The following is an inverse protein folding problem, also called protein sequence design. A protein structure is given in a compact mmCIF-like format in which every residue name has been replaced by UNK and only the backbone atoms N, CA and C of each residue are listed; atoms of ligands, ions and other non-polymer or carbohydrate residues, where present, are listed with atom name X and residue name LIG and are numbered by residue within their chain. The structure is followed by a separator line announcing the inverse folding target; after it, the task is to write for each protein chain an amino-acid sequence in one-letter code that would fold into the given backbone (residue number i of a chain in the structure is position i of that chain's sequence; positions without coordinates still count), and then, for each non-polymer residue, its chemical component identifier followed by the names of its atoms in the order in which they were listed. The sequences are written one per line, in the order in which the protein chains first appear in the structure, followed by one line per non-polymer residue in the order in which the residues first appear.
data_IF_581390308312
#
_entry.id   IF_581390308312
#
_cell.length_a   1.000
_cell.length_b   1.000
_cell.length_c   1.000
_cell.angle_alpha   90.00
_cell.angle_beta   90.00
_cell.angle_gamma   90.00
#
_symmetry.space_group_name_H-M   'P 1'
#
loop_
_entity.id
_entity.type
_entity.pdbx_description
1 polymer ?
#
# COMPACT_ATOMS: atom_id res chain seq x y z
N UNK A 1 -16.65 24.81 -5.23
CA UNK A 1 -15.01 25.02 -4.22
C UNK A 1 -14.01 24.28 -4.37
N UNK A 2 -12.71 25.04 -4.24
CA UNK A 2 -11.53 23.90 -4.38
C UNK A 2 -11.78 23.56 -2.95
N UNK A 3 -11.41 22.42 -3.53
CA UNK A 3 -11.15 20.88 -2.36
C UNK A 3 -9.75 21.24 -2.34
N UNK A 4 -9.68 21.09 -0.88
CA UNK A 4 -8.21 21.77 -0.02
C UNK A 4 -7.51 19.95 0.41
N UNK A 5 -6.04 19.94 -0.39
CA UNK A 5 -5.20 18.58 0.34
C UNK A 5 -4.53 19.27 1.25
N UNK A 6 -4.21 18.28 2.29
CA UNK A 6 -3.25 18.20 3.30
C UNK A 6 -1.81 17.98 3.10
N UNK A 7 -1.18 19.05 3.91
CA UNK A 7 0.13 18.69 3.97
C UNK A 7 0.67 17.19 3.94
N UNK A 8 1.37 16.25 3.51
CA UNK A 8 2.03 15.39 3.99
C UNK A 8 2.13 15.23 5.42
N UNK A 9 3.32 16.26 6.00
CA UNK A 9 3.11 15.66 7.10
C UNK A 9 2.39 15.53 8.15
N UNK A 10 1.52 16.80 8.19
CA UNK A 10 0.08 16.27 8.59
C UNK A 10 -0.48 15.36 8.99
N UNK A 11 -0.55 14.63 7.39
CA UNK A 11 -1.45 13.39 7.62
C UNK A 11 -0.72 12.28 8.19
N UNK A 12 0.68 12.74 8.21
CA UNK A 12 1.53 11.22 8.53
C UNK A 12 1.38 11.13 10.00
N UNK A 13 0.82 12.06 10.97
CA UNK A 13 0.44 12.33 12.16
C UNK A 13 -0.41 11.58 12.50
N UNK A 14 -1.48 12.20 11.57
CA UNK A 14 -3.24 11.77 11.67
C UNK A 14 -2.98 10.50 11.53
N UNK A 15 -2.26 9.81 10.63
CA UNK A 15 -2.52 7.88 10.07
C UNK A 15 -1.96 7.39 11.31
N UNK A 16 -1.06 8.00 11.92
CA UNK A 16 -0.25 7.02 13.12
C UNK A 16 -1.29 6.84 13.76
N UNK A 17 -1.71 8.16 14.14
CA UNK A 17 -2.50 8.17 15.67
C UNK A 17 -3.55 7.04 15.29
N UNK A 18 -4.25 7.11 14.04
CA UNK A 18 -5.43 6.59 13.78
C UNK A 18 -4.97 5.15 14.09
N UNK A 19 -3.87 4.55 13.54
CA UNK A 19 -3.59 3.07 13.01
C UNK A 19 -3.50 2.90 14.74
N UNK A 20 -2.61 3.38 15.51
CA UNK A 20 -2.32 3.31 16.90
C UNK A 20 -3.27 3.23 17.65
N UNK A 21 -4.66 3.64 17.45
CA UNK A 21 -5.66 3.73 18.57
C UNK A 21 -6.18 2.62 18.05
N UNK A 22 -6.23 2.23 17.12
CA UNK A 22 -7.40 1.01 16.34
C UNK A 22 -6.47 -0.45 16.27
N UNK A 23 -5.19 -0.24 16.10
CA UNK A 23 -4.44 -1.10 16.88
C UNK A 23 -4.53 -1.92 15.06
N UNK A 24 -5.88 -1.78 14.43
CA UNK A 24 -5.90 -2.68 12.95
C UNK A 24 -7.22 -2.15 12.04
N UNK A 25 -7.03 -1.31 10.64
CA UNK A 25 -7.29 -0.69 9.67
C UNK A 25 -8.01 -1.73 8.64
N UNK A 26 -8.84 -2.17 8.52
CA UNK A 26 -8.83 -3.19 7.58
C UNK A 26 -9.34 -2.97 6.13
N UNK A 27 -9.23 -1.76 5.50
CA UNK A 27 -8.75 -1.50 4.34
C UNK A 27 -8.57 0.15 4.17
N UNK A 28 -8.47 0.41 2.59
CA UNK A 28 -7.32 1.93 2.32
C UNK A 28 -8.73 2.93 2.78
N UNK A 29 -9.49 2.11 1.90
CA UNK A 29 -11.69 3.40 1.98
C UNK A 29 -11.47 4.03 3.28
N UNK A 30 -11.40 2.54 4.15
CA UNK A 30 -12.03 2.89 5.73
C UNK A 30 -10.89 3.22 6.35
N UNK A 31 -9.75 3.58 6.04
CA UNK A 31 -8.60 4.16 6.20
C UNK A 31 -9.01 5.94 6.23
N UNK A 32 -8.92 6.06 4.98
CA UNK A 32 -9.63 7.64 4.27
C UNK A 32 -10.68 7.84 5.55
N UNK A 33 -11.56 7.16 5.21
CA UNK A 33 -12.73 7.37 5.88
C UNK A 33 -12.81 8.29 6.80
N UNK A 34 -11.49 7.65 7.75
CA UNK A 34 -11.58 7.82 9.49
C UNK A 34 -10.36 8.91 8.98
N UNK A 35 -9.17 9.23 8.74
CA UNK A 35 -8.70 10.49 8.16
C UNK A 35 -9.37 11.78 7.98
N UNK A 36 -10.16 11.02 6.97
CA UNK A 36 -11.02 12.78 6.70
C UNK A 36 -12.01 12.72 7.89
N UNK A 37 -12.79 12.11 8.17
CA UNK A 37 -13.80 12.52 9.74
C UNK A 37 -12.87 13.16 10.17
N UNK A 38 -11.52 13.18 10.90
CA UNK A 38 -11.37 13.99 11.55
C UNK A 38 -10.32 15.20 11.04
N UNK A 39 -10.18 15.48 9.81
CA UNK A 39 -9.66 16.34 9.33
C UNK A 39 -11.02 17.65 9.28
N UNK A 40 -12.14 16.85 8.89
CA UNK A 40 -13.29 17.82 8.45
C UNK A 40 -13.64 18.28 9.67
N UNK A 41 -13.22 17.94 10.63
CA UNK A 41 -13.54 19.34 12.13
C UNK A 41 -13.08 20.19 11.93
N UNK A 42 -11.71 19.91 11.60
CA UNK A 42 -11.26 21.37 11.32
C UNK A 42 -11.93 21.90 10.22
N UNK A 43 -11.60 21.78 9.10
CA UNK A 43 -11.89 22.39 7.67
C UNK A 43 -13.07 21.30 6.98
N UNK A 44 -13.93 22.02 6.27
CA UNK A 44 -15.09 20.70 6.20
C UNK A 44 -14.64 20.40 4.12
N UNK A 45 -13.76 20.72 3.87
CA UNK A 45 -13.13 21.47 2.63
C UNK A 45 -12.10 20.08 2.09
N UNK A 46 -11.53 19.92 3.10
CA UNK A 46 -10.76 18.66 2.58
C UNK A 46 -10.91 17.48 2.27
N UNK A 47 -10.30 16.94 1.26
CA UNK A 47 -10.30 15.68 0.65
C UNK A 47 -9.17 15.14 0.84
N UNK A 48 -9.08 13.75 0.45
CA UNK A 48 -8.15 12.14 0.84
C UNK A 48 -8.79 11.16 0.45
N UNK A 49 -7.62 10.85 -0.74
CA UNK A 49 -8.12 10.03 -1.53
C UNK A 49 -7.24 8.79 -0.51
N UNK A 50 -8.32 7.46 -0.79
CA UNK A 50 -7.82 5.93 -0.31
C UNK A 50 -6.11 5.59 -1.08
N UNK A 51 -5.88 6.23 -2.07
CA UNK A 51 -4.56 6.01 -2.47
C UNK A 51 -3.57 6.36 -1.72
N UNK A 52 -4.14 8.50 -1.49
CA UNK A 52 -3.03 8.65 -0.62
C UNK A 52 -3.22 7.94 0.70
N UNK A 53 -4.04 7.82 1.42
CA UNK A 53 -4.05 7.47 2.44
C UNK A 53 -3.04 5.97 2.74
N UNK A 54 -2.95 5.27 1.69
CA UNK A 54 -2.20 4.04 1.62
C UNK A 54 -0.83 4.21 1.59
N UNK A 55 -0.66 5.83 0.69
CA UNK A 55 0.80 5.98 0.57
C UNK A 55 1.29 6.23 1.73
N UNK A 56 0.86 7.07 2.51
CA UNK A 56 1.12 7.71 3.89
C UNK A 56 1.40 6.71 4.39
N UNK A 57 0.85 5.69 4.79
CA UNK A 57 1.06 4.69 5.67
C UNK A 57 2.17 3.82 5.61
N UNK A 58 2.24 3.47 3.96
CA UNK A 58 3.71 2.97 3.60
C UNK A 58 4.93 3.55 4.16
N UNK A 59 4.62 4.84 4.54
CA UNK A 59 6.24 5.60 4.73
C UNK A 59 6.19 5.54 5.93
N UNK A 60 5.50 4.99 7.04
CA UNK A 60 5.18 4.93 8.39
C UNK A 60 5.50 3.60 9.10
N UNK A 61 6.75 3.66 9.56
CA UNK A 61 7.63 1.97 9.92
C UNK A 61 6.81 1.42 11.03
N UNK A 62 6.20 2.35 11.60
CA UNK A 62 5.25 1.87 12.54
C UNK A 62 3.97 1.16 12.15
N UNK A 63 3.64 1.30 10.79
CA UNK A 63 2.49 0.74 10.43
C UNK A 63 2.98 -0.50 9.32
N UNK A 64 2.42 -1.27 9.65
CA UNK A 64 2.72 -2.64 9.11
C UNK A 64 1.49 -2.69 7.93
N UNK A 65 1.94 -2.98 6.68
CA UNK A 65 0.55 -3.21 6.05
C UNK A 65 0.40 -4.23 4.84
N UNK A 66 -0.41 -4.79 5.20
CA UNK A 66 -0.70 -5.77 4.56
C UNK A 66 -1.53 -5.97 3.58
N UNK A 67 -0.88 -6.53 2.38
CA UNK A 67 -2.08 -6.41 1.14
C UNK A 67 -2.58 -7.84 0.73
N UNK A 68 -3.89 -7.94 0.75
CA UNK A 68 -4.88 -9.24 0.44
C UNK A 68 -4.80 -9.50 -1.03
N UNK A 69 -3.85 -10.26 -1.45
CA UNK A 69 -3.72 -10.84 -2.85
C UNK A 69 -5.15 -11.83 -3.85
N UNK A 70 -5.72 -11.59 -4.97
CA UNK A 70 -6.16 -12.60 -5.73
C UNK A 70 -5.09 -12.95 -6.80
N UNK A 71 -5.85 -14.67 -7.11
CA UNK A 71 -4.99 -15.19 -8.57
C UNK A 71 -5.79 -14.71 -9.27
N UNK A 72 -4.65 -14.27 -10.62
CA UNK A 72 -5.55 -13.71 -11.73
C UNK A 72 -4.47 -14.78 -12.71
N UNK A 73 -5.49 -15.47 -13.64
CA UNK A 73 -4.95 -16.25 -14.46
C UNK A 73 -4.01 -15.39 -15.64
N UNK A 74 -3.68 -14.12 -15.69
CA UNK A 74 -3.23 -13.27 -16.62
C UNK A 74 -2.70 -12.02 -15.82
N UNK A 75 -1.99 -12.32 -15.70
CA UNK A 75 -0.98 -10.23 -15.17
C UNK A 75 -0.69 -10.15 -16.35
N UNK A 76 -1.17 -9.15 -16.95
CA UNK A 76 -0.58 -7.84 -17.74
C UNK A 76 0.65 -7.53 -16.97
N UNK A 77 1.89 -7.95 -17.93
CA UNK A 77 3.43 -7.28 -17.62
C UNK A 77 3.20 -6.27 -16.96
N UNK A 78 4.14 -7.00 -15.27
CA UNK A 78 3.79 -5.62 -13.61
C UNK A 78 5.18 -4.74 -14.40
N UNK A 79 4.97 -3.48 -14.61
CA UNK A 79 5.91 -2.53 -14.93
C UNK A 79 6.39 -1.43 -14.01
N UNK A 80 4.72 -1.68 -12.63
CA UNK A 80 5.34 -1.08 -11.40
C UNK A 80 4.77 -1.67 -10.46
N UNK A 81 5.75 -1.39 -9.28
CA UNK A 81 4.78 -2.31 -8.12
C UNK A 81 3.24 -1.73 -7.64
N UNK A 82 2.53 -2.52 -8.10
CA UNK A 82 1.21 -2.33 -7.67
C UNK A 82 0.60 -2.05 -6.11
N UNK A 83 1.50 -2.07 -5.29
CA UNK A 83 1.46 -1.61 -3.77
C UNK A 83 1.97 -0.18 -3.24
N UNK A 84 3.28 -0.15 -4.42
CA UNK A 84 3.93 1.28 -3.88
C UNK A 84 4.14 1.87 -5.20
N UNK A 85 4.19 1.51 -6.30
CA UNK A 85 4.10 1.93 -7.72
C UNK A 85 5.61 2.12 -7.83
N UNK A 86 6.67 1.67 -6.69
CA UNK A 86 8.11 1.62 -7.65
C UNK A 86 8.31 0.83 -7.83
N UNK A 87 9.88 0.84 -8.53
CA UNK A 87 10.32 -0.29 -9.38
C UNK A 87 10.42 -1.73 -8.96
N UNK A 88 9.73 -2.98 -10.02
CA UNK A 88 9.86 -3.89 -9.82
C UNK A 88 11.23 -4.76 -10.44
N UNK A 89 11.28 -5.60 -9.90
CA UNK A 89 12.61 -6.55 -10.68
C UNK A 89 12.52 -8.26 -10.46
N UNK A 90 12.69 -8.65 -11.90
CA UNK A 90 12.35 -10.15 -11.97
C UNK A 90 13.22 -11.03 -11.20
N UNK A 91 12.72 -12.08 -10.64
CA UNK A 91 13.34 -12.74 -9.66
C UNK A 91 13.85 -13.85 -10.79
N UNK A 92 15.12 -14.13 -10.89
CA UNK A 92 15.72 -15.18 -11.58
C UNK A 92 16.41 -16.39 -11.44
N UNK A 93 16.00 -17.48 -11.97
CA UNK A 93 16.83 -18.92 -11.38
C UNK A 93 17.01 -19.81 -12.56
N UNK A 94 18.28 -20.47 -12.61
CA UNK A 94 18.66 -21.28 -13.42
C UNK A 94 18.48 -22.60 -13.60
N UNK A 95 17.00 -22.50 -14.56
CA UNK A 95 16.44 -23.95 -14.64
C UNK A 95 17.68 -25.47 -14.71
N UNK A 96 17.17 -26.34 -14.94
CA UNK A 96 18.03 -28.30 -14.91
C UNK A 96 19.05 -27.82 -16.12
N UNK A 97 18.68 -26.55 -17.17
CA UNK A 97 19.69 -27.00 -18.59
C UNK A 97 20.33 -25.46 -18.17
N UNK A 98 20.49 -24.86 -17.36
CA UNK A 98 21.21 -24.07 -16.74
C UNK A 98 20.81 -23.24 -17.70
N UNK A 99 19.67 -22.56 -17.86
CA UNK A 99 18.61 -21.54 -18.66
C UNK A 99 18.66 -20.57 -17.43
N UNK A 100 18.42 -19.11 -17.98
CA UNK A 100 17.88 -18.50 -16.89
C UNK A 100 16.38 -18.28 -16.89
N UNK A 101 15.86 -18.58 -16.06
CA UNK A 101 13.95 -18.06 -16.36
C UNK A 101 13.96 -17.37 -15.20
N UNK A 102 12.46 -16.35 -15.10
CA UNK A 102 11.97 -15.56 -14.25
C UNK A 102 11.07 -16.52 -13.68
N UNK A 103 10.90 -16.61 -12.41
CA UNK A 103 10.21 -16.99 -11.70
C UNK A 103 9.46 -16.07 -10.66
N UNK A 104 9.15 -14.97 -10.65
CA UNK A 104 8.61 -14.04 -10.61
C UNK A 104 9.06 -12.21 -10.19
N UNK A 105 8.42 -11.61 -9.84
CA UNK A 105 9.20 -10.32 -9.35
C UNK A 105 8.56 -9.61 -7.99
N UNK A 106 9.39 -8.41 -7.22
CA UNK A 106 10.17 -8.25 -6.05
C UNK A 106 10.11 -6.84 -6.27
N UNK A 107 9.61 -5.94 -5.28
CA UNK A 107 9.54 -4.55 -5.20
C UNK A 107 10.84 -3.73 -4.88
N UNK A 108 11.40 -3.26 -5.43
CA UNK A 108 12.62 -2.85 -4.37
C UNK A 108 12.78 -1.65 -2.99
N UNK A 109 11.22 -1.56 -2.97
CA UNK A 109 11.03 -0.25 -2.05
C UNK A 109 10.33 -0.91 -0.98
N UNK A 110 8.86 -1.82 -1.44
CA UNK A 110 8.29 -2.48 0.21
C UNK A 110 8.43 -4.00 -0.23
N UNK A 111 7.66 -4.35 0.68
CA UNK A 111 7.53 -6.13 0.84
C UNK A 111 7.16 -6.69 -0.12
N UNK A 112 6.36 -6.31 -1.47
CA UNK A 112 5.92 -6.85 -2.30
C UNK A 112 6.27 -7.74 -3.15
N UNK A 113 6.37 -8.74 -3.16
CA UNK A 113 6.41 -10.04 -4.15
C UNK A 113 5.86 -11.06 -4.86
N UNK A 114 6.04 -11.61 -6.00
CA UNK A 114 5.13 -11.90 -6.73
C UNK A 114 5.62 -13.36 -7.97
N UNK A 115 4.46 -14.30 -7.87
CA UNK A 115 5.41 -15.61 -9.23
C UNK A 115 4.73 -15.11 -10.24
N UNK A 116 5.21 -15.81 -10.95
CA UNK A 116 4.71 -15.58 -12.51
C UNK A 116 2.97 -15.46 -12.62
N UNK A 117 2.06 -16.32 -11.51
CA UNK A 117 0.87 -15.66 -11.34
C UNK A 117 0.74 -14.58 -10.44
N UNK A 118 -0.15 -13.76 -11.50
CA UNK A 118 -0.07 -12.02 -10.87
C UNK A 118 -0.90 -12.31 -9.58
N UNK A 119 -0.29 -11.70 -8.23
CA UNK A 119 -1.33 -11.55 -7.27
C UNK A 119 -1.87 -10.17 -6.93
N UNK A 120 -3.08 -9.76 -7.45
CA UNK A 120 -3.55 -8.50 -7.69
C UNK A 120 -4.02 -7.87 -6.03
N UNK A 121 -3.35 -7.03 -5.31
CA UNK A 121 -3.60 -6.73 -3.91
C UNK A 121 -5.47 -6.18 -4.38
N UNK A 122 -5.50 -6.69 -3.43
CA UNK A 122 -7.72 -6.65 -3.17
C UNK A 122 -7.93 -5.67 -2.45
N UNK A 123 -7.09 -5.99 -1.52
CA UNK A 123 -7.75 -5.35 -0.19
C UNK A 123 -5.95 -5.18 0.64
N UNK A 124 -6.02 -3.62 1.68
CA UNK A 124 -4.97 -3.77 2.07
C UNK A 124 -5.77 -3.34 3.56
N UNK A 125 -4.53 -3.79 4.21
CA UNK A 125 -4.89 -3.47 6.06
C UNK A 125 -3.51 -3.37 6.88
N UNK A 126 -4.17 -2.20 7.46
CA UNK A 126 -3.14 -1.44 8.30
C UNK A 126 -2.81 -1.94 9.39
N UNK A 127 -1.44 -2.80 9.74
CA UNK A 127 -1.42 -2.65 11.55
C UNK A 127 -0.88 -2.16 12.34
N UNK A 128 -0.70 -1.52 13.15
CA UNK A 128 0.15 -1.49 14.32
C UNK A 128 1.13 -1.47 14.83
N UNK A 129 2.59 -1.94 14.61
CA UNK A 129 3.55 -2.66 14.93
C UNK A 129 3.56 -2.55 16.47
N UNK A 130 3.17 -3.67 17.67
CA UNK A 130 3.39 -3.42 18.80
C UNK A 130 4.52 -3.80 18.91
N UNK A 131 5.50 -2.14 19.07
CA UNK A 131 6.66 -2.48 19.54
C UNK A 131 7.26 -3.23 20.69
#
# INVERSE_FOLDING_TARGET
MPKKILAKEKLKDIVREIVRSRLKVESQEELARLVLRRMRKEDEDYTLSPTRAKRVALLLPEVEVKAKTKKTIKLPKIEKCPICDSPIEPIKVKNLLNKEITIGYRCTDCAYESDLEAFMPMKYIFIWKHA
#
